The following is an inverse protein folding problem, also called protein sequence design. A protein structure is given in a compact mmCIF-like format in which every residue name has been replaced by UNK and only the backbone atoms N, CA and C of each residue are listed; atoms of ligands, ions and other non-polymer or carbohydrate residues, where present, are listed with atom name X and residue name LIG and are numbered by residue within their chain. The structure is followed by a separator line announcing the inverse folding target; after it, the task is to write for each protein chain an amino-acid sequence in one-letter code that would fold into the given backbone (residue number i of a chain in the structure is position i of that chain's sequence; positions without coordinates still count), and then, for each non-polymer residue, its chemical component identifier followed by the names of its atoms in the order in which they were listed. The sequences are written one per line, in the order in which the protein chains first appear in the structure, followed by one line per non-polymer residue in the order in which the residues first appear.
data_IF_338678079666
#
_entry.id   IF_338678079666
#
_cell.length_a   1.000
_cell.length_b   1.000
_cell.length_c   1.000
_cell.angle_alpha   90.00
_cell.angle_beta   90.00
_cell.angle_gamma   90.00
#
_symmetry.space_group_name_H-M   'P 1'
#
loop_
_entity.id
_entity.type
_entity.pdbx_description
1 polymer ?
#
# COMPACT_ATOMS: atom_id res chain seq x y z
N UNK A 1 2.99 12.28 4.79
CA UNK A 1 4.42 13.38 3.45
C UNK A 1 3.56 13.31 2.41
N UNK A 2 2.53 14.28 1.95
CA UNK A 2 1.76 14.17 0.59
C UNK A 2 3.22 14.49 -0.48
N UNK A 3 2.56 13.28 -1.05
CA UNK A 3 3.72 13.19 -2.51
C UNK A 3 2.94 13.31 -3.52
N UNK A 4 2.48 14.25 -4.87
CA UNK A 4 2.10 14.24 -6.11
C UNK A 4 3.12 13.99 -6.97
N UNK A 5 2.76 13.21 -8.16
CA UNK A 5 3.71 12.71 -9.03
C UNK A 5 2.67 12.20 -10.43
N UNK A 6 3.49 12.28 -11.49
CA UNK A 6 2.94 11.45 -12.46
C UNK A 6 3.77 10.64 -13.43
N UNK A 7 2.70 9.40 -13.02
CA UNK A 7 3.59 7.85 -13.66
C UNK A 7 3.36 7.10 -14.46
N UNK A 8 3.44 7.63 -15.94
CA UNK A 8 2.76 7.18 -17.15
C UNK A 8 3.74 5.97 -17.85
N UNK A 9 4.90 5.87 -17.35
CA UNK A 9 5.97 4.93 -17.51
C UNK A 9 5.99 3.60 -17.50
N UNK A 10 6.32 2.89 -18.41
CA UNK A 10 6.40 1.56 -18.45
C UNK A 10 6.94 0.76 -16.97
N UNK A 11 7.24 1.21 -16.59
CA UNK A 11 8.25 1.01 -15.10
C UNK A 11 8.25 2.05 -14.00
N UNK A 12 7.63 1.40 -12.44
CA UNK A 12 8.09 2.71 -11.42
C UNK A 12 9.40 2.27 -10.93
N UNK A 13 9.81 3.09 -10.18
CA UNK A 13 11.88 3.04 -9.45
C UNK A 13 11.64 3.12 -8.16
N UNK A 14 11.30 2.64 -6.71
CA UNK A 14 10.88 2.51 -5.61
C UNK A 14 12.49 2.20 -4.94
N UNK A 15 12.65 3.14 -4.19
CA UNK A 15 13.80 3.24 -3.50
C UNK A 15 13.37 2.26 -2.66
N UNK A 16 14.52 1.90 -1.70
CA UNK A 16 14.88 0.59 -0.53
C UNK A 16 14.71 1.53 0.03
N UNK A 17 14.20 1.52 1.79
CA UNK A 17 14.28 2.48 2.74
C UNK A 17 15.75 2.58 3.83
N UNK A 18 15.99 3.45 3.43
CA UNK A 18 17.84 3.79 3.58
C UNK A 18 17.90 3.01 5.39
N UNK A 19 18.82 2.35 5.27
CA UNK A 19 19.50 1.44 6.41
C UNK A 19 18.85 -0.03 6.81
N UNK A 20 18.44 -0.10 5.63
CA UNK A 20 17.91 -1.40 5.30
C UNK A 20 18.60 -2.62 5.77
N UNK A 21 18.77 -3.87 6.49
CA UNK A 21 19.80 -4.66 6.46
C UNK A 21 19.37 -6.09 6.34
N UNK A 22 19.97 -7.25 6.22
CA UNK A 22 19.80 -8.46 5.76
C UNK A 22 18.64 -9.02 7.40
N UNK A 23 17.71 -9.56 7.03
CA UNK A 23 16.32 -9.99 7.73
C UNK A 23 15.69 -9.50 8.27
N UNK A 24 15.96 -8.01 7.79
CA UNK A 24 14.73 -6.74 7.65
C UNK A 24 13.12 -7.39 7.15
N UNK A 25 12.41 -6.82 7.28
CA UNK A 25 11.09 -7.09 6.53
C UNK A 25 10.49 -6.24 6.36
N UNK A 26 10.19 -6.75 4.16
CA UNK A 26 9.88 -5.25 3.86
C UNK A 26 8.43 -5.59 3.56
N UNK A 27 7.76 -4.60 3.07
CA UNK A 27 6.60 -4.41 2.40
C UNK A 27 6.25 -3.66 1.48
N UNK A 28 5.63 -3.92 0.19
CA UNK A 28 5.91 -3.05 -0.81
C UNK A 28 4.25 -3.36 -1.01
N UNK A 29 3.76 -1.83 -0.98
CA UNK A 29 2.23 -1.66 -1.06
C UNK A 29 2.32 -0.87 -2.41
N UNK A 30 1.44 -1.52 -3.44
CA UNK A 30 1.10 -2.11 -5.00
C UNK A 30 -0.40 -1.49 -5.32
N UNK A 31 -0.33 -0.08 -5.91
CA UNK A 31 -1.64 0.19 -6.08
C UNK A 31 -1.74 0.20 -7.74
N UNK A 32 -2.66 0.08 -8.46
CA UNK A 32 -3.03 0.70 -10.04
C UNK A 32 -4.47 0.72 -10.16
N UNK A 33 -4.66 1.88 -11.67
CA UNK A 33 -5.92 1.91 -11.97
C UNK A 33 -6.03 0.49 -13.21
N UNK A 34 -5.91 -0.44 -13.10
CA UNK A 34 -5.89 -1.64 -13.97
C UNK A 34 -6.24 -2.68 -13.47
N UNK A 35 -7.11 -3.65 -13.02
CA UNK A 35 -7.38 -4.73 -12.53
C UNK A 35 -7.15 -5.86 -13.13
N UNK A 36 -6.49 -6.00 -14.52
CA UNK A 36 -5.68 -7.53 -15.18
C UNK A 36 -4.38 -7.16 -15.07
N UNK A 37 -4.05 -6.22 -14.35
CA UNK A 37 -2.06 -5.94 -14.97
C UNK A 37 -1.93 -6.65 -14.17
N UNK A 38 -0.93 -7.41 -14.21
CA UNK A 38 0.37 -7.96 -12.87
C UNK A 38 1.31 -7.38 -13.11
N UNK A 39 2.45 -6.34 -12.49
CA UNK A 39 3.48 -6.12 -12.55
C UNK A 39 4.61 -7.47 -12.14
N UNK A 40 5.37 -6.95 -12.64
CA UNK A 40 6.91 -8.01 -12.53
C UNK A 40 7.69 -7.24 -11.48
N UNK A 41 8.18 -8.09 -10.70
CA UNK A 41 8.79 -7.81 -9.08
C UNK A 41 9.47 -9.21 -8.83
N UNK A 42 10.80 -9.15 -9.19
CA UNK A 42 11.70 -10.24 -9.04
C UNK A 42 11.79 -10.53 -7.63
N UNK A 43 12.04 -12.01 -6.92
CA UNK A 43 11.87 -11.48 -5.47
C UNK A 43 11.29 -11.30 -4.48
N UNK A 44 9.67 -11.02 -4.61
CA UNK A 44 8.91 -10.55 -3.84
C UNK A 44 7.97 -11.76 -3.66
N UNK A 45 7.37 -12.05 -2.64
CA UNK A 45 6.16 -12.76 -2.54
C UNK A 45 4.59 -12.05 -2.39
N UNK A 46 3.63 -12.51 -3.40
CA UNK A 46 2.23 -11.29 -3.28
C UNK A 46 1.77 -12.31 -1.82
N UNK A 47 1.78 -11.38 -1.05
CA UNK A 47 1.02 -11.72 -0.09
C UNK A 47 -0.61 -11.78 0.21
N UNK A 48 -1.58 -10.03 -0.45
CA UNK A 48 -2.97 -10.39 -0.98
C UNK A 48 -3.29 -9.49 -2.05
N UNK A 49 -3.71 -9.49 -2.82
CA UNK A 49 -4.28 -8.67 -3.73
C UNK A 49 -6.16 -8.80 -3.87
N UNK A 50 -6.43 -7.27 -4.04
CA UNK A 50 -7.72 -6.95 -3.57
C UNK A 50 -8.55 -5.99 -4.51
N UNK A 51 -9.44 -6.54 -5.48
CA UNK A 51 -10.15 -6.18 -6.68
C UNK A 51 -11.28 -6.72 -6.48
N UNK A 52 -12.28 -6.22 -7.25
CA UNK A 52 -13.61 -6.40 -7.40
C UNK A 52 -13.99 -6.94 -8.60
N UNK A 53 -13.12 -6.70 -9.99
CA UNK A 53 -12.90 -7.66 -11.03
C UNK A 53 -13.87 -6.15 -11.76
N UNK A 54 -14.87 -4.98 -11.47
CA UNK A 54 -15.73 -3.97 -11.96
C UNK A 54 -15.23 -2.74 -12.27
N UNK A 55 -14.42 -2.17 -11.09
CA UNK A 55 -13.79 -1.14 -11.51
C UNK A 55 -12.57 -1.88 -11.62
N UNK A 56 -11.26 -0.68 -12.55
CA UNK A 56 -10.35 -0.86 -13.05
C UNK A 56 -9.41 -0.57 -11.73
N UNK A 57 -9.00 -0.72 -10.62
CA UNK A 57 -8.75 -1.05 -9.49
C UNK A 57 -8.34 -1.70 -8.43
N UNK A 58 -6.71 -2.42 -8.52
CA UNK A 58 -6.57 -3.27 -7.12
C UNK A 58 -5.63 -2.56 -6.85
N UNK A 59 -5.56 -3.33 -5.11
CA UNK A 59 -4.62 -3.13 -4.16
C UNK A 59 -3.20 -4.63 -4.11
N UNK A 60 -2.19 -4.30 -3.84
CA UNK A 60 -1.63 -5.32 -3.54
C UNK A 60 -0.44 -5.15 -2.41
N UNK A 61 -0.31 -5.96 -1.93
CA UNK A 61 0.41 -5.99 -0.94
C UNK A 61 1.80 -7.29 -1.10
N UNK A 62 3.01 -7.05 -1.15
CA UNK A 62 3.98 -8.20 -1.77
C UNK A 62 5.20 -7.89 -0.37
N UNK A 63 6.04 -9.02 -0.20
CA UNK A 63 6.45 -9.08 1.25
C UNK A 63 7.97 -9.50 0.78
N UNK A 64 9.15 -9.32 1.52
CA UNK A 64 10.50 -9.84 1.47
C UNK A 64 10.99 -9.72 2.51
N UNK A 65 11.63 -10.54 2.87
CA UNK A 65 12.96 -10.13 3.96
C UNK A 65 14.14 -10.14 3.27
N UNK A 66 14.94 -8.83 3.62
CA UNK A 66 15.72 -8.61 3.15
C UNK A 66 17.06 -9.28 2.96
N UNK A 67 17.44 -9.28 2.08
CA UNK A 67 18.72 -9.77 1.19
C UNK A 67 19.50 -9.11 0.47
N UNK A 68 20.54 -8.37 0.67
CA UNK A 68 20.87 -7.63 0.14
C UNK A 68 20.56 -7.21 -0.88
N UNK A 69 19.72 -6.12 -0.37
CA UNK A 69 18.74 -5.61 -0.93
C UNK A 69 19.68 -4.43 -2.18
N UNK A 70 19.26 -4.18 -3.65
CA UNK A 70 19.68 -2.79 -3.62
C UNK A 70 18.99 -1.72 -3.31
N UNK A 71 19.71 -0.47 -4.08
CA UNK A 71 19.23 1.05 -3.54
C UNK A 71 17.89 0.84 -4.49
N UNK A 72 17.19 0.41 -5.32
CA UNK A 72 16.08 0.47 -5.63
C UNK A 72 15.58 -0.73 -6.31
N UNK A 73 14.62 -0.86 -6.08
CA UNK A 73 13.47 -2.10 -7.00
C UNK A 73 12.86 -0.96 -8.61
N UNK A 74 13.17 -1.82 -9.88
CA UNK A 74 12.66 -1.60 -10.22
C UNK A 74 10.79 -2.17 -10.68
N UNK A 75 9.67 -1.69 -10.60
CA UNK A 75 8.48 -2.88 -10.77
C UNK A 75 8.21 -2.24 -12.71
N UNK A 76 8.47 -3.05 -13.24
CA UNK A 76 7.77 -3.42 -14.54
C UNK A 76 6.16 -3.18 -14.45
N UNK A 77 5.53 -2.69 -15.25
CA UNK A 77 4.15 -2.35 -14.90
C UNK A 77 3.46 -3.58 -16.23
N UNK A 78 1.94 -3.87 -15.62
CA UNK A 78 1.52 -5.69 -16.48
C UNK A 78 0.69 -4.98 -17.88
N UNK A 79 1.06 -3.68 -18.23
CA UNK A 79 0.01 -3.40 -19.18
C UNK A 79 0.93 -2.27 -20.07
N UNK A 80 0.07 -2.03 -21.05
CA UNK A 80 0.70 -0.96 -22.50
C UNK A 80 -0.55 0.31 -21.99
N UNK A 81 -1.79 0.41 -21.70
CA UNK A 81 -2.95 1.13 -21.71
C UNK A 81 -2.85 1.42 -20.02
N UNK A 82 -3.28 2.77 -19.88
CA UNK A 82 -3.77 3.61 -18.35
C UNK A 82 -2.44 2.72 -17.42
N UNK A 83 -1.80 3.29 -17.38
CA UNK A 83 -0.19 2.49 -16.59
C UNK A 83 -0.31 3.30 -14.68
N UNK A 84 -0.76 4.08 -14.74
CA UNK A 84 -0.77 4.53 -13.91
C UNK A 84 -0.75 4.08 -12.33
N UNK A 85 0.29 3.89 -11.61
CA UNK A 85 0.50 3.23 -10.82
C UNK A 85 1.25 3.75 -9.33
N UNK A 86 0.89 3.37 -8.49
CA UNK A 86 1.49 4.10 -7.06
C UNK A 86 2.45 2.72 -6.32
N UNK A 87 3.49 2.85 -5.57
CA UNK A 87 3.99 2.20 -5.15
C UNK A 87 4.92 2.91 -4.03
N UNK A 88 5.14 1.99 -2.67
CA UNK A 88 6.13 2.21 -1.79
C UNK A 88 6.84 1.13 -0.99
N UNK A 89 7.56 0.97 -0.46
CA UNK A 89 8.19 -0.05 0.12
C UNK A 89 8.36 0.30 1.42
N UNK A 90 7.79 -0.11 2.62
CA UNK A 90 7.77 0.31 4.14
C UNK A 90 8.97 -1.35 4.74
N UNK A 91 9.71 -0.93 5.67
CA UNK A 91 10.38 -1.83 6.58
C UNK A 91 10.33 -1.88 7.92
N UNK A 92 10.15 -2.83 8.42
CA UNK A 92 9.76 -3.64 9.91
C UNK A 92 10.75 -5.01 10.37
N UNK A 93 10.86 -4.57 11.80
CA UNK A 93 12.00 -5.20 12.35
C UNK A 93 11.11 -6.15 12.99
N UNK A 94 11.89 -7.60 13.75
CA UNK A 94 11.43 -8.28 14.49
C UNK A 94 10.24 -8.68 14.29
N UNK A 95 10.05 -9.14 13.19
CA UNK A 95 9.09 -10.38 12.62
C UNK A 95 9.28 -11.22 12.58
N UNK A 96 8.85 -12.04 12.72
CA UNK A 96 8.98 -13.48 13.30
C UNK A 96 9.73 -14.29 12.24
N UNK A 97 10.65 -15.33 12.04
CA UNK A 97 11.45 -15.93 11.43
C UNK A 97 11.23 -17.25 10.89
N UNK A 98 10.31 -17.71 11.71
CA UNK A 98 9.90 -19.07 11.74
C UNK A 98 8.00 -19.00 11.98
N UNK A 99 7.88 -20.15 11.26
CA UNK A 99 5.82 -20.76 11.01
C UNK A 99 5.29 -19.23 10.42
N UNK A 100 4.41 -18.58 10.16
CA UNK A 100 3.36 -17.76 9.15
C UNK A 100 3.37 -16.88 10.30
N UNK A 101 4.48 -15.80 9.83
CA UNK A 101 5.21 -14.49 9.99
C UNK A 101 3.82 -12.95 9.36
N UNK A 102 2.92 -13.55 8.94
CA UNK A 102 1.46 -12.83 7.86
C UNK A 102 0.50 -13.11 7.93
N UNK A 103 -0.35 -12.26 8.33
CA UNK A 103 -2.04 -12.61 8.30
C UNK A 103 -1.77 -11.64 7.24
N UNK A 104 -3.04 -12.24 5.80
CA UNK A 104 -3.58 -10.83 5.50
C UNK A 104 -5.21 -10.77 5.41
N UNK A 105 -5.44 -9.91 4.99
CA UNK A 105 -7.34 -9.92 5.30
C UNK A 105 -7.29 -8.51 3.27
N UNK A 106 -8.51 -8.36 3.35
CA UNK A 106 -8.82 -7.19 2.28
C UNK A 106 -10.37 -6.79 2.49
N UNK A 107 -10.90 -5.84 1.71
CA UNK A 107 -11.82 -5.08 1.72
C UNK A 107 -12.19 -4.54 -0.06
N UNK A 108 -13.21 -4.63 -0.93
CA UNK A 108 -13.50 -3.83 -1.52
C UNK A 108 -14.53 -2.88 -1.23
N UNK A 109 -14.53 -1.63 -1.54
CA UNK A 109 -15.38 -0.30 -1.28
C UNK A 109 -15.90 -0.06 -3.01
N UNK A 110 -17.25 0.30 -2.84
CA UNK A 110 -17.96 0.48 -4.36
C UNK A 110 -17.85 1.85 -4.34
N UNK A 111 -17.95 2.57 -5.19
CA UNK A 111 -17.94 4.02 -5.53
C UNK A 111 -19.22 4.67 -4.86
N UNK A 112 -18.89 5.83 -4.20
CA UNK A 112 -19.64 6.43 -2.96
C UNK A 112 -18.62 6.89 -2.03
N UNK A 113 -18.60 8.76 -2.29
CA UNK A 113 -16.86 9.34 -1.27
C UNK A 113 -17.48 9.21 -0.08
N UNK A 114 -16.49 8.10 0.39
CA UNK A 114 -16.42 8.26 1.98
C UNK A 114 -17.46 7.91 2.94
N UNK A 115 -16.80 7.94 4.44
CA UNK A 115 -15.33 7.11 4.40
C UNK A 115 -15.19 5.56 4.55
N UNK A 116 -13.97 5.01 3.78
CA UNK A 116 -13.16 3.86 3.54
C UNK A 116 -13.13 3.11 4.93
N UNK A 117 -13.50 2.55 5.47
CA UNK A 117 -13.16 1.76 6.58
C UNK A 117 -12.44 0.11 6.18
N UNK A 118 -11.01 0.56 6.35
CA UNK A 118 -9.99 -0.86 5.98
C UNK A 118 -10.72 -2.26 7.19
N UNK A 119 -10.71 -3.18 6.48
CA UNK A 119 -11.11 -4.98 7.24
C UNK A 119 -10.71 -4.77 8.15
N UNK A 120 -10.88 -5.42 9.69
CA UNK A 120 -10.81 -6.16 10.63
C UNK A 120 -9.44 -7.02 10.58
N UNK A 121 -8.86 -7.19 11.78
CA UNK A 121 -7.92 -8.22 11.62
C UNK A 121 -8.25 -9.11 12.73
N UNK A 122 -8.29 -10.35 12.67
CA UNK A 122 -8.40 -11.52 14.18
C UNK A 122 -7.21 -12.30 14.54
N UNK A 123 -7.54 -12.26 16.00
CA UNK A 123 -6.21 -13.27 16.63
C UNK A 123 -4.92 -12.51 16.75
N UNK A 124 -4.80 -11.14 16.94
CA UNK A 124 -3.62 -10.36 16.66
C UNK A 124 -3.13 -10.39 18.30
N UNK A 125 -1.63 -10.64 18.30
CA UNK A 125 -0.97 -9.80 19.04
C UNK A 125 -0.82 -8.25 19.66
N UNK A 126 -0.44 -7.69 20.61
CA UNK A 126 -0.49 -6.67 21.12
C UNK A 126 1.13 -5.95 20.13
N UNK A 127 1.69 -6.97 20.12
CA UNK A 127 2.98 -6.68 19.41
C UNK A 127 3.19 -7.06 18.36
N UNK A 128 2.33 -7.38 17.32
CA UNK A 128 2.11 -7.26 15.90
C UNK A 128 1.65 -6.47 15.49
N UNK A 129 2.48 -5.58 14.17
CA UNK A 129 2.44 -4.74 13.34
C UNK A 129 1.45 -4.82 12.39
N UNK A 130 0.06 -4.48 12.24
CA UNK A 130 -0.96 -3.73 11.36
C UNK A 130 -0.42 -3.01 10.57
N UNK A 131 -0.49 -3.21 9.33
CA UNK A 131 -0.81 -2.30 8.30
C UNK A 131 -1.64 -2.40 7.23
N UNK A 132 -2.17 -1.35 6.83
CA UNK A 132 -3.16 -1.42 5.68
C UNK A 132 -2.97 -0.44 4.60
N UNK A 133 -2.72 -0.96 3.47
CA UNK A 133 -2.51 0.04 2.12
C UNK A 133 -3.91 0.08 1.54
N UNK A 134 -4.10 1.26 1.58
CA UNK A 134 -5.31 1.99 0.86
C UNK A 134 -5.52 2.40 -0.37
N UNK A 135 -5.52 1.74 -1.31
CA UNK A 135 -5.58 1.67 -2.36
C UNK A 135 -6.88 2.82 -2.86
N UNK A 136 -6.79 3.70 -3.97
CA UNK A 136 -7.79 4.51 -4.21
C UNK A 136 -7.85 4.84 -5.75
N UNK A 137 -8.66 4.60 -6.93
CA UNK A 137 -8.68 5.54 -8.20
C UNK A 137 -10.45 6.39 -8.04
N UNK A 138 -10.16 7.31 -9.11
CA UNK A 138 -11.22 7.67 -9.60
C UNK A 138 -11.79 6.38 -10.89
N UNK A 139 -13.28 5.95 -10.40
CA UNK A 139 -14.14 5.10 -10.70
C UNK A 139 -14.43 6.08 -12.53
N UNK A 140 -14.52 7.05 -12.26
CA UNK A 140 -14.91 7.93 -13.67
C UNK A 140 -13.17 8.38 -13.90
N UNK A 141 -13.79 8.06 -15.67
CA UNK A 141 -11.81 8.65 -15.98
C UNK A 141 -12.14 10.27 -16.45
N UNK A 142 -12.49 10.68 -15.49
CA UNK A 142 -13.18 12.34 -15.19
C UNK A 142 -11.65 13.32 -14.76
N UNK A 143 -10.48 12.74 -14.45
CA UNK A 143 -9.42 13.30 -14.09
C UNK A 143 -9.91 14.60 -13.17
N UNK A 144 -10.77 14.40 -11.75
CA UNK A 144 -10.95 15.17 -10.40
C UNK A 144 -9.77 14.95 -9.76
N UNK A 145 -9.04 15.98 -9.00
CA UNK A 145 -8.11 15.98 -7.89
C UNK A 145 -9.62 15.69 -6.59
N UNK A 146 -8.53 14.82 -5.73
CA UNK A 146 -8.93 14.44 -4.43
C UNK A 146 -8.08 14.37 -3.54
N UNK A 147 -7.88 14.34 -2.18
CA UNK A 147 -7.03 14.27 -1.07
C UNK A 147 -7.19 12.66 -0.32
N UNK A 148 -7.24 12.38 0.36
CA UNK A 148 -7.25 11.16 1.32
C UNK A 148 -6.21 11.88 2.37
N UNK A 149 -7.21 11.42 3.65
CA UNK A 149 -6.85 12.02 5.22
C UNK A 149 -7.72 10.65 5.72
N UNK A 150 -5.89 10.34 6.32
CA UNK A 150 -5.80 8.79 7.48
C UNK A 150 -6.61 9.47 8.51
N UNK A 151 -7.19 8.32 9.44
CA UNK A 151 -7.85 8.42 10.74
C UNK A 151 -7.08 9.08 12.16
N UNK A 152 -5.91 9.74 11.55
CA UNK A 152 -5.49 10.30 12.86
C UNK A 152 -5.50 9.43 14.25
N UNK A 153 -4.96 9.58 15.39
CA UNK A 153 -4.66 8.82 16.49
C UNK A 153 -3.85 8.45 16.68
N UNK A 154 -4.36 6.66 16.72
CA UNK A 154 -3.18 5.55 17.09
C UNK A 154 -2.19 5.04 15.67
N UNK A 155 -3.26 5.68 14.58
CA UNK A 155 -2.48 4.96 13.07
C UNK A 155 -1.39 6.11 12.82
N UNK A 156 -0.10 5.23 12.34
CA UNK A 156 0.40 6.46 11.70
C UNK A 156 0.66 6.60 10.12
N UNK A 157 0.28 7.50 9.40
CA UNK A 157 0.83 7.59 8.45
C UNK A 157 2.24 7.45 7.86
N UNK A 158 2.15 6.36 7.02
CA UNK A 158 3.76 6.17 6.15
C UNK A 158 3.85 7.15 5.04
N UNK A 159 3.38 6.62 4.38
CA UNK A 159 2.91 7.12 2.39
C UNK A 159 1.27 7.77 2.05
N UNK A 160 1.52 8.72 1.82
CA UNK A 160 0.46 9.27 1.31
C UNK A 160 1.02 9.67 -0.39
N UNK A 161 0.23 9.21 -0.98
CA UNK A 161 0.56 9.73 -2.61
C UNK A 161 0.05 9.34 -3.54
N UNK A 162 -0.67 10.20 -4.37
CA UNK A 162 -1.55 10.50 -4.95
C UNK A 162 -1.15 11.04 -6.39
N UNK A 163 -1.53 10.21 -7.50
CA UNK A 163 -0.88 10.65 -8.92
C UNK A 163 -1.98 11.30 -9.60
N UNK A 164 -1.13 12.58 -10.20
CA UNK A 164 -1.97 13.86 -11.08
C UNK A 164 -2.08 13.39 -12.43
N UNK A 165 -1.94 12.17 -13.07
CA UNK A 165 -2.47 11.99 -14.06
C UNK A 165 -3.95 11.97 -14.15
N UNK A 166 -4.70 12.68 -15.42
CA UNK A 166 -5.92 13.38 -15.74
C UNK A 166 -7.16 12.11 -16.12
N UNK A 167 -6.64 11.26 -15.76
CA UNK A 167 -7.51 10.06 -16.35
C UNK A 167 -8.14 9.41 -15.17
N UNK A 168 -7.44 8.56 -14.39
CA UNK A 168 -8.05 7.72 -13.51
C UNK A 168 -7.30 8.00 -11.72
N UNK A 169 -6.22 8.89 -11.73
CA UNK A 169 -6.26 9.50 -9.93
C UNK A 169 -5.67 8.13 -9.59
N UNK A 170 -4.81 7.36 -9.78
CA UNK A 170 -4.54 6.21 -8.53
C UNK A 170 -3.74 7.23 -7.44
N UNK A 171 -4.33 6.75 -5.99
CA UNK A 171 -3.89 7.44 -4.72
C UNK A 171 -3.14 5.52 -3.83
N UNK A 172 -2.65 6.25 -3.14
CA UNK A 172 -2.13 4.81 -1.92
C UNK A 172 -1.81 6.01 -0.25
N UNK A 173 -2.49 5.27 0.45
CA UNK A 173 -2.11 6.17 1.66
C UNK A 173 -1.91 4.73 2.54
N UNK A 174 -0.72 4.34 3.27
CA UNK A 174 -0.64 3.04 3.74
C UNK A 174 -0.21 3.39 5.51
N UNK A 175 -0.73 2.84 5.94
CA UNK A 175 -0.98 3.07 7.78
C UNK A 175 -0.38 1.95 8.55
N UNK A 176 -0.05 2.44 9.63
CA UNK A 176 0.41 0.89 10.33
C UNK A 176 -0.25 1.77 11.91
N UNK A 177 -0.21 0.26 12.72
CA UNK A 177 -0.25 0.64 13.79
C UNK A 177 -0.40 -0.80 14.90
N UNK A 178 0.44 -0.96 16.03
CA UNK A 178 0.35 -1.88 17.03
C UNK A 178 -0.68 -2.50 17.50
N UNK A 179 -0.88 -3.96 17.29
CA UNK A 179 -1.81 -5.06 17.99
C UNK A 179 -3.68 -4.14 17.44
N UNK A 180 -3.51 -3.50 16.51
CA UNK A 180 -4.75 -2.93 16.02
C UNK A 180 -5.48 -3.83 15.73
N UNK A 181 -7.17 -4.47 16.06
CA UNK A 181 -7.52 -5.06 15.39
C UNK A 181 -8.63 -4.62 14.40
N UNK A 182 -9.01 -3.36 14.50
CA UNK A 182 -9.94 -2.85 13.51
C UNK A 182 -9.69 -1.89 13.07
N UNK A 183 -10.10 -1.78 11.59
CA UNK A 183 -9.07 -0.98 10.16
C UNK A 183 -9.63 0.41 10.42
N UNK A 184 -8.46 1.14 9.45
CA UNK A 184 -8.56 2.50 10.45
C UNK A 184 -9.76 3.09 9.23
N UNK A 185 -9.85 4.27 9.36
CA UNK A 185 -11.66 4.58 8.90
C UNK A 185 -11.00 6.26 8.08
N UNK A 186 -10.51 6.08 6.81
CA UNK A 186 -10.32 7.26 5.55
C UNK A 186 -11.16 8.26 5.09
N UNK A 187 -11.14 9.20 4.86
CA UNK A 187 -12.05 10.30 4.13
C UNK A 187 -11.32 10.81 2.87
N UNK A 188 -11.50 10.78 1.86
CA UNK A 188 -11.44 11.34 0.38
C UNK A 188 -12.51 12.58 0.87
N UNK A 189 -11.74 13.59 0.15
CA UNK A 189 -12.32 15.15 0.45
C UNK A 189 -11.68 15.43 -1.05
N UNK A 190 -12.54 16.54 -1.72
CA UNK A 190 -12.28 17.74 -2.79
C UNK A 190 -13.21 16.62 -4.23
N UNK A 191 -13.18 17.31 -5.22
CA UNK A 191 -14.35 17.19 -6.41
C UNK A 191 -14.55 15.75 -6.56
N UNK A 192 -13.62 15.35 -6.62
CA UNK A 192 -13.18 13.68 -7.35
C UNK A 192 -13.76 12.37 -6.31
N UNK A 193 -13.72 13.26 -4.71
CA UNK A 193 -13.73 12.30 -3.58
C UNK A 193 -15.42 11.46 -3.83
N UNK A 194 -16.46 11.94 -4.21
CA UNK A 194 -17.20 11.10 -4.79
C UNK A 194 -17.21 10.27 -5.63
N UNK A 195 -16.45 10.18 -6.46
CA UNK A 195 -16.26 9.16 -7.84
C UNK A 195 -14.94 8.00 -7.18
N UNK A 196 -14.25 8.75 -6.10
CA UNK A 196 -13.41 7.41 -5.82
C UNK A 196 -14.00 6.03 -5.61
N UNK A 197 -13.27 5.07 -5.48
CA UNK A 197 -13.54 3.64 -4.85
C UNK A 197 -12.57 2.92 -4.25
N UNK A 198 -12.58 2.56 -3.21
CA UNK A 198 -11.49 1.78 -2.63
C UNK A 198 -11.51 -0.01 -2.80
N UNK A 199 -9.93 -0.08 -2.32
CA UNK A 199 -9.17 -1.68 -2.67
C UNK A 199 -8.26 -1.23 -1.49
N UNK A 200 -8.73 -1.90 -0.35
CA UNK A 200 -8.14 -2.13 1.18
C UNK A 200 -6.87 -3.28 1.32
N UNK A 201 -6.02 -3.37 1.40
CA UNK A 201 -5.31 -4.65 1.16
C UNK A 201 -4.53 -3.91 2.94
N UNK A 202 -5.09 -5.57 3.50
CA UNK A 202 -4.33 -5.46 4.90
C UNK A 202 -3.30 -6.41 5.73
N UNK A 203 -2.26 -6.34 6.36
CA UNK A 203 -1.60 -7.55 6.75
C UNK A 203 -0.92 -7.13 8.38
N UNK A 204 -0.96 -8.23 8.76
CA UNK A 204 -0.40 -8.30 10.18
C UNK A 204 1.21 -9.35 10.36
N UNK A 205 2.09 -8.27 10.70
CA UNK A 205 3.24 -8.83 11.06
C UNK A 205 3.14 -9.56 11.86
N UNK A 206 3.69 -10.74 12.84
CA UNK A 206 3.62 -11.29 13.86
C UNK A 206 4.94 -11.34 14.46
N UNK A 207 5.21 -10.62 15.44
CA UNK A 207 6.33 -10.36 16.61
C UNK A 207 7.36 -11.37 16.73
N UNK A 208 8.20 -12.16 16.70
CA UNK A 208 9.29 -12.58 17.54
C UNK A 208 8.88 -12.94 18.76
N UNK A 209 9.23 -14.06 19.37
CA UNK A 209 8.34 -13.98 20.57
C UNK A 209 9.77 -13.61 21.84
N UNK A 210 9.12 -12.16 22.31
CA UNK A 210 10.37 -11.69 23.41
C UNK A 210 10.25 -9.86 22.41
N UNK A 211 9.59 -9.65 21.35
CA UNK A 211 10.19 -8.72 20.63
C UNK A 211 8.50 -8.03 19.93
N UNK A 212 8.48 -6.39 20.14
CA UNK A 212 7.65 -5.68 19.28
C UNK A 212 8.22 -5.79 18.11
N UNK A 213 7.31 -5.93 16.91
CA UNK A 213 7.46 -4.99 15.97
C UNK A 213 7.56 -3.38 15.76
N UNK A 214 9.17 -3.38 15.33
CA UNK A 214 9.30 -2.21 15.61
C UNK A 214 9.43 -1.54 13.66
N UNK A 215 9.03 -0.45 13.86
CA UNK A 215 9.04 0.63 12.85
C UNK A 215 10.77 1.39 12.33
N UNK A 216 11.21 1.41 11.58
CA UNK A 216 12.50 2.17 11.65
C UNK A 216 12.16 3.61 10.21
N UNK A 217 12.74 4.67 11.18
CA UNK A 217 12.43 5.79 10.11
C UNK A 217 12.85 5.80 8.84
N UNK A 218 12.89 5.76 8.01
CA UNK A 218 12.76 6.17 6.58
C UNK A 218 12.44 5.33 5.70
N UNK A 219 11.45 6.13 4.45
CA UNK A 219 10.57 5.57 3.79
C UNK A 219 11.43 5.72 1.87
N UNK A 220 11.20 4.55 1.26
CA UNK A 220 11.24 4.26 -0.15
C UNK A 220 10.24 5.43 -0.87
N UNK A 221 10.55 6.44 -0.97
CA UNK A 221 8.84 7.26 -1.98
C UNK A 221 9.78 7.04 -3.63
N UNK A 222 9.45 6.51 -4.05
CA UNK A 222 9.71 6.73 -5.73
C UNK A 222 10.10 7.73 -5.87
N UNK A 223 11.33 7.32 -6.90
CA UNK A 223 12.28 8.72 -7.94
C UNK A 223 11.08 8.37 -9.64
N UNK A 224 10.60 8.87 -9.64
CA UNK A 224 9.82 8.64 -10.98
C UNK A 224 10.75 9.68 -12.15
N UNK A 225 10.92 8.51 -13.00
CA UNK A 225 11.98 9.00 -14.22
C UNK A 225 11.19 8.46 -15.39
#
# INVERSE_FOLDING_TARGET
MNLTFSNTGPSIAVPVPAGTVDGDFLVLSYVNNQSASNPVLAGWNLAVTVSDGTIDLLSRLYLRRASSEPATYTITKGSTYGVESVAAISRYKGVATSGDPVRTTGNTIARRGGPYMGPTLSGLSPTDMVIHSIGTALSSWAGRDYTLTGPGGGWAERVNLISTDATATPAVIVLDQLGASTGPTITPSGTGAYDAAGRIAAIALVAESVAAVKRFQGWGVPLFV
#
